data_IF_122807038748
#
_entry.id   IF_122807038748
#
_cell.length_a   1.000
_cell.length_b   1.000
_cell.length_c   1.000
_cell.angle_alpha   90.00
_cell.angle_beta   90.00
_cell.angle_gamma   90.00
#
_symmetry.space_group_name_H-M   'P 1'
#
loop_
_entity.id
_entity.type
_entity.pdbx_description
1 polymer ?
#
# COMPACT_ATOMS: atom_id res chain seq x y z
N UNK A 1 42.96 8.99 61.24
CA UNK A 1 43.58 7.96 60.11
C UNK A 1 42.08 7.54 59.48
N UNK A 2 40.68 7.54 59.78
CA UNK A 2 39.53 7.28 59.15
C UNK A 2 38.97 7.82 58.47
N UNK A 3 39.07 9.51 58.80
CA UNK A 3 38.56 10.41 58.04
C UNK A 3 39.04 10.50 56.75
N UNK A 4 40.15 10.20 56.05
CA UNK A 4 40.97 10.46 54.74
C UNK A 4 40.20 9.06 53.93
N UNK A 5 40.22 8.21 54.11
CA UNK A 5 39.81 6.95 53.58
C UNK A 5 38.35 7.37 53.15
N UNK A 6 37.72 8.16 53.72
CA UNK A 6 36.20 8.35 53.26
C UNK A 6 35.85 9.46 52.26
N UNK A 7 37.19 10.21 52.85
CA UNK A 7 37.19 11.05 51.01
C UNK A 7 37.94 11.09 50.07
N UNK A 8 38.60 9.54 49.94
CA UNK A 8 39.22 9.16 48.85
C UNK A 8 37.89 8.21 47.99
N UNK A 9 37.33 7.50 49.47
CA UNK A 9 35.64 6.55 48.46
C UNK A 9 34.69 7.42 47.94
N UNK A 10 34.88 8.66 48.44
CA UNK A 10 33.81 9.81 47.71
C UNK A 10 34.50 9.91 46.44
N UNK A 11 35.10 10.58 46.39
CA UNK A 11 36.01 11.01 45.07
C UNK A 11 35.75 9.45 44.18
N UNK A 12 36.12 8.00 44.18
CA UNK A 12 36.08 7.70 43.37
C UNK A 12 34.72 7.15 42.93
N UNK A 13 34.00 7.44 43.75
CA UNK A 13 32.35 7.42 43.57
C UNK A 13 31.68 8.49 42.70
N UNK A 14 32.22 9.20 42.84
CA UNK A 14 31.97 10.38 41.60
C UNK A 14 32.73 10.31 40.57
N UNK A 15 34.07 9.40 39.90
CA UNK A 15 34.23 9.16 38.48
C UNK A 15 33.69 8.11 38.16
N UNK A 16 32.59 7.26 38.88
CA UNK A 16 32.00 6.33 38.29
C UNK A 16 30.62 6.81 37.83
N UNK A 17 30.00 8.15 38.37
CA UNK A 17 28.90 8.31 37.83
C UNK A 17 28.75 9.22 36.95
N UNK A 18 30.38 9.70 36.46
CA UNK A 18 30.47 10.82 35.00
C UNK A 18 30.39 9.31 34.08
N UNK A 19 30.66 8.59 33.83
CA UNK A 19 30.91 7.37 32.88
C UNK A 19 29.91 6.95 31.99
N UNK A 20 28.57 7.17 32.33
CA UNK A 20 27.30 7.13 30.88
C UNK A 20 26.52 8.28 31.02
N UNK A 21 26.90 9.31 30.81
CA UNK A 21 27.01 10.24 29.54
C UNK A 21 27.50 9.98 28.05
N UNK A 22 26.81 8.67 27.71
CA UNK A 22 26.66 8.61 26.12
C UNK A 22 25.44 9.50 25.77
N UNK A 23 26.50 10.55 24.93
CA UNK A 23 25.65 11.61 24.48
C UNK A 23 25.02 10.95 23.15
N UNK A 24 23.95 11.03 23.13
CA UNK A 24 22.53 10.77 22.06
C UNK A 24 23.27 11.11 21.08
N UNK A 25 23.80 9.93 19.99
CA UNK A 25 24.32 10.78 18.80
C UNK A 25 22.67 11.53 18.47
N UNK A 26 22.54 12.58 17.25
CA UNK A 26 21.29 12.83 17.14
C UNK A 26 21.08 11.11 16.17
N UNK A 27 20.06 10.61 16.29
CA UNK A 27 19.37 9.50 15.47
C UNK A 27 18.90 10.93 13.72
N UNK A 28 19.88 10.52 12.95
CA UNK A 28 19.61 11.21 12.13
C UNK A 28 18.65 10.33 11.53
N UNK A 29 17.25 11.05 11.66
CA UNK A 29 16.40 10.66 10.74
C UNK A 29 16.70 10.69 9.07
N UNK A 30 17.44 9.43 8.76
CA UNK A 30 17.37 9.33 7.69
C UNK A 30 16.08 9.42 6.64
N UNK A 31 16.26 10.69 6.51
CA UNK A 31 14.81 11.01 4.93
C UNK A 31 15.07 9.68 4.50
N UNK A 32 14.20 8.76 4.86
CA UNK A 32 13.77 7.64 3.83
C UNK A 32 13.32 8.33 2.58
N UNK A 33 14.07 9.08 1.90
CA UNK A 33 13.99 9.58 0.56
C UNK A 33 13.08 8.10 0.54
N UNK A 34 11.61 8.35 0.16
CA UNK A 34 10.44 7.33 -0.40
C UNK A 34 10.88 6.42 -1.18
N UNK A 35 11.17 4.85 -1.10
CA UNK A 35 11.83 4.21 -2.17
C UNK A 35 11.01 4.23 -2.80
N UNK A 36 11.43 4.17 -4.51
CA UNK A 36 10.54 4.24 -5.45
C UNK A 36 9.43 3.13 -5.71
N UNK A 37 7.93 2.95 -5.37
CA UNK A 37 7.62 1.47 -4.99
C UNK A 37 7.56 0.81 -6.48
N UNK A 38 7.85 1.83 -7.20
CA UNK A 38 8.07 0.64 -9.31
C UNK A 38 9.69 -0.25 -8.86
N UNK A 39 10.22 -0.28 -7.73
CA UNK A 39 11.33 -0.75 -7.52
C UNK A 39 11.12 -2.37 -6.18
N UNK A 40 9.71 -2.00 -5.93
CA UNK A 40 9.30 -2.85 -4.73
C UNK A 40 8.90 -4.20 -5.33
N UNK A 41 8.58 -4.49 -6.31
CA UNK A 41 8.35 -5.81 -7.06
C UNK A 41 7.00 -6.28 -6.58
N UNK A 42 6.00 -5.68 -5.98
CA UNK A 42 4.71 -6.22 -5.07
C UNK A 42 3.38 -5.28 -5.46
N UNK A 43 3.69 -4.09 -6.35
CA UNK A 43 2.97 -3.33 -7.22
C UNK A 43 2.97 -3.47 -8.76
N UNK A 44 1.18 -3.91 -9.18
CA UNK A 44 1.20 -4.49 -9.80
C UNK A 44 0.96 -3.55 -11.15
N UNK A 45 0.28 -2.17 -10.72
CA UNK A 45 -0.02 -1.24 -11.52
C UNK A 45 -0.72 0.25 -10.83
N UNK A 46 -0.60 0.86 -11.78
CA UNK A 46 -1.05 2.40 -11.06
C UNK A 46 -1.79 2.87 -12.27
N UNK A 47 -2.67 3.62 -11.96
CA UNK A 47 -3.49 5.17 -12.00
C UNK A 47 -3.78 6.13 -11.59
N UNK A 48 -4.79 6.81 -12.15
CA UNK A 48 -5.63 8.25 -11.51
C UNK A 48 -6.84 8.02 -11.59
N UNK A 49 -7.69 8.03 -11.16
CA UNK A 49 -9.24 8.18 -10.31
C UNK A 49 -9.35 9.06 -10.26
N UNK A 50 -10.63 9.47 -11.36
CA UNK A 50 -11.46 10.90 -11.29
C UNK A 50 -13.11 10.24 -10.63
N UNK A 51 -12.82 11.19 -9.02
CA UNK A 51 -14.30 10.83 -8.74
C UNK A 51 -14.58 12.84 -8.12
N UNK A 52 -16.39 12.91 -8.38
CA UNK A 52 -16.45 13.97 -8.07
C UNK A 52 -15.49 15.21 -8.69
N UNK A 53 -14.41 14.70 -9.97
CA UNK A 53 -14.15 15.60 -10.11
C UNK A 53 -12.15 16.26 -9.67
N UNK A 54 -12.09 15.09 -8.20
CA UNK A 54 -11.07 15.37 -7.98
C UNK A 54 -10.09 13.89 -8.67
N UNK A 55 -9.22 14.26 -9.01
CA UNK A 55 -7.88 13.32 -9.36
C UNK A 55 -6.80 12.60 -8.11
N UNK A 56 -6.90 11.33 -8.45
CA UNK A 56 -6.48 10.50 -7.31
C UNK A 56 -5.51 9.33 -7.76
N UNK A 57 -4.44 9.61 -7.46
CA UNK A 57 -3.20 9.08 -8.03
C UNK A 57 -2.98 7.75 -6.64
N UNK A 58 -3.06 6.19 -7.76
CA UNK A 58 -3.31 4.79 -7.12
C UNK A 58 -2.47 4.41 -7.34
N UNK A 59 -2.34 3.13 -6.24
CA UNK A 59 -1.20 2.04 -6.95
C UNK A 59 -1.82 0.43 -6.37
N UNK A 60 -1.90 -0.21 -7.36
CA UNK A 60 -3.00 -1.11 -7.68
C UNK A 60 -2.02 -2.80 -6.80
N UNK A 61 -2.16 -3.09 -5.87
CA UNK A 61 -1.67 -4.80 -5.61
C UNK A 61 -2.94 -5.79 -5.62
N UNK A 62 -2.47 -7.27 -6.34
CA UNK A 62 -3.06 -7.78 -6.75
C UNK A 62 -2.53 -9.27 -5.74
N UNK A 63 -3.75 -9.57 -5.56
CA UNK A 63 -3.45 -10.86 -4.38
C UNK A 63 -4.60 -11.79 -4.77
N UNK A 64 -4.63 -12.99 -4.38
CA UNK A 64 -5.89 -14.32 -4.51
C UNK A 64 -7.29 -13.99 -4.23
N UNK A 65 -7.40 -13.40 -3.36
CA UNK A 65 -8.53 -13.04 -2.67
C UNK A 65 -9.25 -11.61 -3.07
N UNK A 66 -8.09 -10.73 -3.44
CA UNK A 66 -8.62 -9.44 -3.50
C UNK A 66 -7.60 -8.63 -4.11
N UNK A 67 -8.00 -7.43 -4.73
CA UNK A 67 -7.51 -6.44 -5.20
C UNK A 67 -6.80 -5.15 -3.91
N UNK A 68 -5.82 -4.48 -3.93
CA UNK A 68 -5.95 -3.29 -2.78
C UNK A 68 -5.67 -2.28 -3.49
N UNK A 69 -6.52 -1.13 -3.72
CA UNK A 69 -5.94 0.12 -3.81
C UNK A 69 -5.16 1.05 -2.80
N UNK A 70 -3.80 1.80 -2.83
CA UNK A 70 -3.34 2.78 -1.55
C UNK A 70 -3.46 3.94 -2.57
N UNK A 71 -3.04 4.91 -2.07
CA UNK A 71 -2.49 6.21 -2.48
C UNK A 71 -1.49 6.25 -2.68
N UNK A 72 -0.91 6.54 -4.10
CA UNK A 72 0.58 6.80 -4.35
C UNK A 72 1.08 8.33 -3.90
N UNK A 73 0.88 8.16 -2.53
CA UNK A 73 1.76 9.21 -1.79
C UNK A 73 2.42 8.33 -0.81
N UNK A 74 3.58 9.43 -0.08
CA UNK A 74 4.18 9.48 0.90
C UNK A 74 3.81 8.63 2.18
N UNK A 75 2.41 7.94 1.95
CA UNK A 75 1.81 7.45 3.21
C UNK A 75 1.73 6.35 3.07
N UNK A 76 1.25 5.73 1.60
CA UNK A 76 0.76 4.63 1.22
C UNK A 76 -0.50 3.83 1.94
N UNK A 77 -1.27 4.84 2.40
CA UNK A 77 -2.52 4.44 2.92
C UNK A 77 -3.02 3.57 2.31
N UNK A 78 -4.62 2.85 2.18
CA UNK A 78 -5.25 1.99 1.99
C UNK A 78 -6.89 2.81 1.55
N UNK A 79 -6.72 2.83 0.34
CA UNK A 79 -7.67 3.77 -0.71
C UNK A 79 -9.11 2.47 -0.24
N UNK A 80 -8.70 1.70 -0.90
CA UNK A 80 -9.87 0.59 -1.01
C UNK A 80 -9.58 -0.65 -1.03
N UNK A 81 -10.17 -1.65 -0.54
CA UNK A 81 -10.06 -3.10 -0.47
C UNK A 81 -11.43 -3.90 -1.29
N UNK A 82 -10.56 -4.59 -2.89
CA UNK A 82 -11.67 -5.01 -3.55
C UNK A 82 -11.82 -6.55 -3.42
N UNK A 83 -12.69 -6.72 -2.63
CA UNK A 83 -12.84 -8.49 -2.62
C UNK A 83 -13.36 -9.24 -3.69
N UNK A 84 -12.92 -10.05 -4.41
CA UNK A 84 -13.48 -10.82 -5.13
C UNK A 84 -14.53 -11.67 -4.84
N UNK A 85 -15.90 -12.05 -6.14
CA UNK A 85 -16.53 -13.43 -5.65
C UNK A 85 -16.24 -14.42 -5.33
N UNK A 86 -14.87 -14.74 -6.25
CA UNK A 86 -14.02 -15.85 -5.70
C UNK A 86 -12.84 -16.24 -6.23
N UNK A 87 -12.09 -16.62 -5.34
CA UNK A 87 -10.39 -16.57 -5.55
C UNK A 87 -9.96 -16.89 -6.72
N UNK A 88 -8.77 -16.01 -7.38
CA UNK A 88 -8.39 -16.22 -8.37
C UNK A 88 -6.96 -16.88 -8.19
N UNK A 89 -6.73 -18.12 -8.64
CA UNK A 89 -5.41 -18.82 -8.84
C UNK A 89 -4.56 -17.94 -9.40
N UNK A 90 -3.78 -17.82 -9.02
CA UNK A 90 -1.97 -17.18 -9.81
C UNK A 90 -2.08 -16.21 -10.13
N UNK A 91 -3.28 -15.24 -9.16
CA UNK A 91 -3.97 -14.03 -9.37
C UNK A 91 -2.65 -13.48 -10.29
N UNK A 92 -1.31 -12.82 -9.45
CA UNK A 92 -0.50 -11.95 -9.94
C UNK A 92 0.09 -12.54 -11.41
N UNK A 93 0.25 -13.34 -11.74
CA UNK A 93 0.60 -14.42 -13.18
C UNK A 93 -0.27 -13.87 -14.22
N UNK A 94 -1.43 -13.88 -13.51
CA UNK A 94 -2.63 -13.61 -14.81
C UNK A 94 -3.31 -12.30 -14.80
N UNK A 95 -2.47 -11.77 -14.00
CA UNK A 95 -3.21 -10.45 -14.29
C UNK A 95 -2.77 -9.31 -15.41
N UNK A 96 -4.12 -8.79 -15.90
CA UNK A 96 -3.21 -8.17 -17.66
C UNK A 96 -3.55 -7.10 -17.43
N UNK A 97 -4.42 -6.10 -17.28
CA UNK A 97 -4.87 -5.09 -16.66
C UNK A 97 -5.49 -4.31 -15.64
N UNK A 98 -5.74 -2.48 -15.88
CA UNK A 98 -6.46 -2.21 -14.21
C UNK A 98 -7.00 -1.20 -15.64
N UNK A 99 -8.32 -0.79 -15.37
CA UNK A 99 -9.23 0.57 -16.31
C UNK A 99 -9.97 0.88 -15.36
N UNK A 100 -9.92 2.28 -14.98
CA UNK A 100 -10.74 3.63 -14.15
C UNK A 100 -11.03 4.06 -15.52
N UNK A 101 -12.59 4.03 -15.13
CA UNK A 101 -13.09 4.61 -16.60
C UNK A 101 -14.95 4.05 -16.12
N UNK A 102 -15.84 5.42 -16.09
CA UNK A 102 -17.09 5.07 -15.88
C UNK A 102 -18.04 3.79 -17.09
N UNK A 103 -17.97 3.21 -16.20
CA UNK A 103 -18.48 1.42 -16.80
C UNK A 103 -20.23 1.69 -16.38
N UNK A 104 -20.84 2.54 -15.74
CA UNK A 104 -22.50 2.13 -15.37
C UNK A 104 -22.93 2.98 -16.02
N UNK A 105 -22.26 4.94 -16.61
CA UNK A 105 -22.82 5.91 -16.77
C UNK A 105 -23.69 6.89 -16.42
N UNK A 106 -22.75 7.06 -14.44
CA UNK A 106 -22.71 7.88 -13.65
C UNK A 106 -22.13 8.93 -13.75
N UNK A 107 -21.46 8.99 -14.30
CA UNK A 107 -20.17 10.30 -14.91
C UNK A 107 -19.58 9.61 -13.76
N UNK A 108 -18.86 8.89 -12.67
CA UNK A 108 -18.07 8.62 -11.94
C UNK A 108 -16.86 7.09 -12.46
N UNK A 109 -15.83 7.33 -12.28
CA UNK A 109 -14.96 6.21 -12.76
C UNK A 109 -15.36 5.11 -11.74
N UNK A 110 -15.28 4.23 -12.39
CA UNK A 110 -15.36 2.56 -11.75
C UNK A 110 -13.80 1.71 -11.71
N UNK A 111 -13.75 0.97 -11.11
CA UNK A 111 -12.43 0.33 -11.25
C UNK A 111 -12.80 -0.95 -12.12
N UNK A 112 -11.99 -1.44 -12.92
CA UNK A 112 -12.24 -2.55 -13.80
C UNK A 112 -10.77 -3.46 -13.48
N UNK A 113 -10.39 -4.66 -12.90
CA UNK A 113 -9.35 -5.45 -13.40
C UNK A 113 -9.63 -6.87 -14.14
N UNK A 114 -8.46 -6.91 -14.84
CA UNK A 114 -8.83 -8.26 -15.90
C UNK A 114 -7.69 -9.16 -15.62
N UNK A 115 -8.27 -10.26 -15.21
CA UNK A 115 -7.04 -12.00 -15.19
C UNK A 115 -7.45 -12.23 -16.68
N UNK A 116 -5.81 -12.64 -16.92
CA UNK A 116 -6.27 -13.80 -18.37
C UNK A 116 -5.76 -15.63 -18.23
N UNK A 117 -6.42 -15.70 -19.02
CA UNK A 117 -6.77 -17.39 -18.54
C UNK A 117 -6.21 -18.04 -20.06
N UNK A 118 -5.50 -19.30 -19.66
CA UNK A 118 -4.87 -19.81 -21.43
C UNK A 118 -5.88 -20.52 -22.21
N UNK A 119 -6.85 -20.54 -22.09
CA UNK A 119 -8.08 -20.99 -22.74
C UNK A 119 -8.29 -19.96 -23.40
N UNK A 120 -7.89 -18.76 -23.72
CA UNK A 120 -8.61 -17.71 -24.62
C UNK A 120 -9.68 -16.70 -24.19
N UNK A 121 -10.04 -16.65 -22.89
CA UNK A 121 -10.95 -16.18 -22.04
C UNK A 121 -10.25 -14.95 -20.96
N UNK A 122 -10.64 -14.02 -20.74
CA UNK A 122 -10.45 -13.20 -19.69
C UNK A 122 -11.66 -13.19 -18.39
N UNK A 123 -10.82 -13.45 -17.38
CA UNK A 123 -11.69 -13.24 -16.20
C UNK A 123 -11.90 -11.72 -15.51
N UNK A 124 -13.24 -10.71 -15.76
CA UNK A 124 -13.12 -9.35 -15.39
C UNK A 124 -13.94 -9.04 -13.94
N UNK A 125 -13.68 -8.46 -13.28
CA UNK A 125 -13.71 -7.67 -12.10
C UNK A 125 -14.56 -6.43 -12.13
N UNK A 126 -15.70 -6.09 -11.93
CA UNK A 126 -16.14 -4.32 -12.01
C UNK A 126 -16.25 -4.26 -10.46
N UNK A 127 -15.83 -2.91 -10.03
CA UNK A 127 -16.22 -2.85 -9.10
C UNK A 127 -17.06 -0.52 -8.93
N UNK A 128 -18.56 -0.01 -9.08
CA UNK A 128 -18.92 0.69 -9.24
C UNK A 128 -18.91 1.66 -7.89
N UNK A 129 -18.49 2.67 -8.49
CA UNK A 129 -18.42 3.83 -6.64
C UNK A 129 -19.70 4.26 -6.61
N UNK A 130 -20.39 4.11 -4.86
CA UNK A 130 -21.60 4.38 -4.66
C UNK A 130 -21.55 5.69 -4.15
N UNK A 131 -20.66 6.41 -4.04
CA UNK A 131 -21.01 7.83 -3.50
C UNK A 131 -19.89 7.40 -2.12
N UNK A 132 -19.44 6.92 -1.23
CA UNK A 132 -18.91 6.43 -0.44
C UNK A 132 -18.22 4.99 -0.33
N UNK A 133 -17.81 4.31 -0.92
CA UNK A 133 -17.18 3.27 -1.60
C UNK A 133 -16.68 2.32 -2.82
N UNK A 134 -16.40 1.29 -3.12
CA UNK A 134 -16.43 0.37 -4.39
C UNK A 134 -17.31 -0.76 -4.12
N UNK A 135 -18.24 -1.06 -4.63
CA UNK A 135 -19.30 -1.72 -4.66
C UNK A 135 -19.36 -2.83 -5.77
N UNK A 136 -18.68 -4.32 -5.76
CA UNK A 136 -18.61 -5.48 -6.72
C UNK A 136 -20.29 -5.02 -7.56
N UNK A 137 -19.82 -5.03 -8.76
CA UNK A 137 -20.86 -4.83 -9.72
C UNK A 137 -20.92 -6.26 -10.98
N UNK A 138 -21.38 -7.54 -10.28
CA UNK A 138 -22.05 -8.82 -11.14
C UNK A 138 -22.58 -8.11 -12.53
N UNK A 139 -22.88 -7.58 -12.43
CA UNK A 139 -24.32 -7.52 -14.45
C UNK A 139 -22.57 -6.76 -15.08
N UNK A 140 -21.68 -5.96 -14.80
CA UNK A 140 -21.05 -5.84 -15.01
C UNK A 140 -19.51 -6.77 -15.11
N UNK A 141 -19.38 -7.72 -14.67
CA UNK A 141 -18.72 -8.82 -14.54
C UNK A 141 -18.74 -9.96 -14.81
N UNK A 142 -17.61 -10.64 -15.17
CA UNK A 142 -17.77 -12.30 -15.78
C UNK A 142 -16.62 -12.23 -16.56
N UNK A 143 -16.88 -13.45 -17.46
CA UNK A 143 -15.93 -13.87 -18.72
C UNK A 143 -15.96 -13.19 -19.98
N UNK A 144 -14.95 -12.74 -20.17
CA UNK A 144 -14.78 -11.98 -21.63
C UNK A 144 -14.04 -12.76 -22.89
N UNK A 145 -14.27 -12.89 -23.98
CA UNK A 145 -12.90 -13.36 -24.71
C UNK A 145 -11.94 -12.33 -25.30
N UNK A 146 -10.72 -12.57 -25.19
CA UNK A 146 -9.33 -12.20 -25.74
C UNK A 146 -10.24 -11.27 -26.51
N UNK A 147 -9.31 -9.48 -26.53
CA UNK A 147 -9.66 -9.01 -27.77
C UNK A 147 -8.11 -8.70 -28.40
#
# INVERSE_FOLDING_TARGET
MKRRWIALLLAFLSILLMGCQRAAEPEVEEDVAGEDWRTWGWVDDWGTLVLDGEHIDLLLCVFSENAVLFYDDATMTEFADLEYPYPVEDAQERYDSLSLLDKNGDDREDVRIVFRHEDGMDTVFVWCWDGSGFVFAPELSGEEPYE
#
